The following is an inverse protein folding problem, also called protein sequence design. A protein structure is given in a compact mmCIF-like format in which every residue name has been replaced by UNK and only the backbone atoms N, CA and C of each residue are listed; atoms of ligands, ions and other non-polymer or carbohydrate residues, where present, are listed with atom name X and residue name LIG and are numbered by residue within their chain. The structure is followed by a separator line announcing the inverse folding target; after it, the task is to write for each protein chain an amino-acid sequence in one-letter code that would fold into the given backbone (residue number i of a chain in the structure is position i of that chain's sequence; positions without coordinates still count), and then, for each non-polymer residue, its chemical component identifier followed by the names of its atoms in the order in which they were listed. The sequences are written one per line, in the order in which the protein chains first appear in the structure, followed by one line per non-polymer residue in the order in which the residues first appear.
data_IF_546652999733
#
_entry.id   IF_546652999733
#
_cell.length_a   1.000
_cell.length_b   1.000
_cell.length_c   1.000
_cell.angle_alpha   90.00
_cell.angle_beta   90.00
_cell.angle_gamma   90.00
#
_symmetry.space_group_name_H-M   'P 1'
#
loop_
_entity.id
_entity.type
_entity.pdbx_description
1 polymer ?
#
# COMPACT_ATOMS: atom_id res chain seq x y z
N UNK A 1 -7.30 1.05 -2.28
CA UNK A 1 -7.96 1.40 -1.12
C UNK A 1 -9.75 1.16 -1.39
N UNK A 2 -10.32 0.75 -0.68
CA UNK A 2 -11.62 0.32 0.14
C UNK A 2 -12.08 1.22 0.78
N UNK A 3 -13.30 1.96 0.77
CA UNK A 3 -13.55 2.74 2.31
C UNK A 3 -15.02 2.18 2.00
N UNK A 4 -15.36 1.28 3.38
CA UNK A 4 -16.87 0.55 3.59
C UNK A 4 -17.60 2.12 3.74
N UNK A 5 -17.25 2.93 4.45
CA UNK A 5 -17.72 4.06 5.25
C UNK A 5 -18.76 4.97 4.04
N UNK A 6 -17.84 5.27 3.19
CA UNK A 6 -18.14 6.00 2.26
C UNK A 6 -18.56 5.10 0.93
N UNK A 7 -18.57 3.71 0.35
CA UNK A 7 -18.62 3.27 -0.25
C UNK A 7 -17.56 3.55 -1.47
N UNK A 8 -16.20 4.07 -1.45
CA UNK A 8 -15.47 4.62 -2.59
C UNK A 8 -13.64 4.09 -2.59
N UNK A 9 -14.01 3.92 -3.73
CA UNK A 9 -12.57 3.36 -4.17
C UNK A 9 -11.35 4.15 -4.56
N UNK A 10 -10.62 4.28 -4.19
CA UNK A 10 -9.40 5.11 -3.96
C UNK A 10 -7.69 4.40 -5.08
N UNK A 11 -7.62 5.01 -5.34
CA UNK A 11 -6.12 4.32 -5.97
C UNK A 11 -5.08 5.93 -6.32
N UNK A 12 -3.93 5.22 -7.09
CA UNK A 12 -3.24 6.59 -6.99
C UNK A 12 -2.66 5.86 -8.70
N UNK A 13 -2.21 7.40 -9.20
CA UNK A 13 -1.13 7.27 -10.37
C UNK A 13 0.12 7.87 -10.02
N UNK A 14 0.89 7.34 -9.81
CA UNK A 14 2.40 7.77 -8.82
C UNK A 14 3.15 9.03 -9.76
N UNK A 15 3.10 8.26 -10.82
CA UNK A 15 3.76 8.76 -11.67
C UNK A 15 3.58 10.48 -12.39
N UNK A 16 1.67 10.79 -12.46
CA UNK A 16 1.75 11.32 -12.90
C UNK A 16 1.07 12.27 -11.73
N UNK A 17 1.29 11.75 -10.51
CA UNK A 17 0.63 12.51 -9.24
C UNK A 17 -0.67 12.38 -9.41
N UNK A 18 -1.96 11.64 -9.27
CA UNK A 18 -3.08 11.62 -9.38
C UNK A 18 -3.67 10.25 -8.32
N UNK A 19 -4.78 11.07 -7.90
CA UNK A 19 -5.45 10.50 -6.68
C UNK A 19 -6.95 10.22 -7.49
N UNK A 20 -7.37 9.08 -7.93
CA UNK A 20 -8.62 8.54 -8.70
C UNK A 20 -9.19 8.19 -7.20
N UNK A 21 -10.66 8.93 -7.46
CA UNK A 21 -11.81 8.40 -6.26
C UNK A 21 -13.03 7.65 -7.29
N UNK A 22 -13.39 6.50 -7.26
CA UNK A 22 -14.83 6.10 -7.88
C UNK A 22 -15.62 5.12 -6.80
N UNK A 23 -16.79 5.01 -7.24
CA UNK A 23 -18.09 4.23 -7.00
C UNK A 23 -17.42 3.01 -7.32
N UNK A 24 -18.02 2.19 -6.68
CA UNK A 24 -17.99 0.67 -7.33
C UNK A 24 -19.56 -0.08 -7.37
N UNK A 25 -20.36 0.84 -8.33
CA UNK A 25 -21.72 -0.06 -8.57
C UNK A 25 -22.11 -1.97 -8.96
N UNK A 26 -22.88 -2.16 -8.57
CA UNK A 26 -23.18 -3.32 -8.62
C UNK A 26 -22.49 -4.13 -7.42
N UNK A 27 -23.03 -5.83 -7.29
CA UNK A 27 -22.60 -6.89 -6.42
C UNK A 27 -23.45 -6.93 -5.43
N UNK A 28 -25.09 -7.12 -5.53
CA UNK A 28 -25.84 -7.77 -5.27
C UNK A 28 -25.72 -8.74 -5.17
N UNK A 29 -25.49 -9.48 -6.01
CA UNK A 29 -25.85 -10.47 -6.89
C UNK A 29 -24.09 -11.07 -6.99
N UNK A 30 -24.01 -12.36 -6.53
CA UNK A 30 -22.17 -12.93 -6.93
C UNK A 30 -21.90 -13.18 -8.52
N UNK A 31 -23.19 -13.02 -9.40
CA UNK A 31 -23.22 -13.01 -10.86
C UNK A 31 -22.73 -11.40 -11.40
N UNK A 32 -23.02 -10.63 -10.59
CA UNK A 32 -22.61 -9.02 -10.88
C UNK A 32 -21.12 -9.08 -10.85
N UNK A 33 -20.64 -8.66 -12.09
CA UNK A 33 -19.47 -7.65 -11.94
C UNK A 33 -19.31 -6.37 -11.63
N UNK A 34 -18.59 -6.32 -10.51
CA UNK A 34 -18.21 -4.91 -10.38
C UNK A 34 -17.79 -3.76 -11.07
N UNK A 35 -18.80 -2.71 -11.31
CA UNK A 35 -18.60 -1.66 -12.23
C UNK A 35 -18.28 -0.35 -11.47
N UNK A 36 -16.64 -0.21 -12.10
CA UNK A 36 -15.64 1.18 -11.34
C UNK A 36 -16.09 2.26 -11.96
N UNK A 37 -16.91 3.00 -11.53
CA UNK A 37 -17.07 4.71 -12.11
C UNK A 37 -16.30 5.27 -11.71
N UNK A 38 -15.05 6.14 -11.99
CA UNK A 38 -14.59 7.34 -11.61
C UNK A 38 -15.25 8.10 -11.65
N UNK A 39 -14.89 8.90 -10.56
CA UNK A 39 -15.96 10.35 -9.88
C UNK A 39 -14.93 11.20 -9.87
N UNK A 40 -14.26 11.19 -9.76
CA UNK A 40 -12.84 12.33 -9.51
C UNK A 40 -12.02 11.70 -9.74
N UNK A 41 -11.07 13.00 -10.22
CA UNK A 41 -9.55 12.62 -10.40
C UNK A 41 -8.72 13.78 -9.73
N UNK A 42 -7.92 13.78 -8.65
CA UNK A 42 -7.20 14.75 -8.04
C UNK A 42 -5.57 15.28 -8.52
N UNK A 43 -4.76 15.93 -9.22
CA UNK A 43 -4.09 16.18 -9.27
C UNK A 43 -3.11 16.89 -8.47
N UNK A 44 -2.54 16.41 -7.90
CA UNK A 44 -1.29 16.81 -6.82
C UNK A 44 -0.08 17.66 -6.65
N UNK A 45 0.79 17.35 -8.12
CA UNK A 45 1.35 17.87 -8.46
C UNK A 45 3.11 17.28 -8.45
N UNK A 46 3.19 16.07 -7.91
CA UNK A 46 4.27 15.46 -7.18
C UNK A 46 4.05 14.01 -7.54
N UNK A 47 4.92 13.15 -7.12
CA UNK A 47 4.58 11.57 -7.44
C UNK A 47 4.19 11.54 -6.30
N UNK A 48 3.30 10.75 -6.48
CA UNK A 48 2.25 10.11 -5.24
C UNK A 48 1.95 8.92 -4.94
N UNK A 49 3.16 8.23 -3.82
CA UNK A 49 3.26 6.73 -3.48
C UNK A 49 2.07 6.01 -3.39
N UNK A 50 1.38 6.66 -2.13
CA UNK A 50 -0.18 6.21 -1.48
C UNK A 50 -1.28 7.60 -1.06
N UNK A 51 -1.95 7.38 -1.26
CA UNK A 51 -3.04 7.83 -0.73
C UNK A 51 -4.09 7.11 0.03
N UNK A 52 -4.45 7.30 1.63
CA UNK A 52 -4.99 6.65 2.66
C UNK A 52 -6.27 7.46 2.62
N UNK A 53 -7.47 7.15 3.23
CA UNK A 53 -8.67 7.48 3.58
C UNK A 53 -8.40 7.85 5.07
N UNK A 54 -9.08 9.23 5.63
CA UNK A 54 -8.83 9.78 6.96
C UNK A 54 -10.59 9.63 6.98
N UNK A 55 -10.75 9.11 8.52
CA UNK A 55 -11.89 9.20 9.05
C UNK A 55 -12.84 10.48 9.36
N UNK A 56 -12.68 11.19 9.27
CA UNK A 56 -13.06 12.94 8.80
C UNK A 56 -13.25 13.11 7.89
N UNK A 57 -12.96 12.16 6.26
CA UNK A 57 -13.25 12.45 5.18
C UNK A 57 -11.62 12.83 4.28
N UNK A 58 -11.53 12.49 3.33
CA UNK A 58 -10.20 13.27 2.46
C UNK A 58 -9.16 11.98 2.49
N UNK A 59 -7.75 12.30 2.59
CA UNK A 59 -6.62 11.66 2.39
C UNK A 59 -5.82 11.79 3.41
N UNK A 60 -4.69 11.22 3.22
CA UNK A 60 -3.07 11.44 3.89
C UNK A 60 -2.64 10.32 3.14
N UNK A 61 -1.69 11.47 2.28
CA UNK A 61 -0.73 11.13 1.19
C UNK A 61 0.91 11.42 1.43
N UNK A 62 1.59 10.35 0.94
CA UNK A 62 2.79 9.90 0.32
C UNK A 62 2.83 10.96 -0.79
N UNK A 63 3.67 12.20 -0.65
CA UNK A 63 3.71 12.99 -2.27
C UNK A 63 5.07 13.20 -2.24
N UNK A 64 5.98 12.88 -3.28
CA UNK A 64 7.27 13.04 -3.53
C UNK A 64 8.04 12.85 -2.11
N UNK A 65 8.76 13.82 -1.58
CA UNK A 65 9.45 13.60 -0.62
C UNK A 65 8.52 14.07 0.91
N UNK A 66 7.66 14.32 0.64
CA UNK A 66 6.57 15.12 2.12
C UNK A 66 5.85 14.13 2.27
N UNK A 67 4.93 14.11 3.44
CA UNK A 67 3.67 13.60 3.53
C UNK A 67 2.66 15.04 3.07
N UNK A 68 1.49 14.40 3.23
CA UNK A 68 0.48 15.38 2.50
C UNK A 68 -0.77 14.98 3.04
N UNK A 69 -1.64 15.65 3.53
CA UNK A 69 -3.28 15.74 3.78
C UNK A 69 -3.82 16.51 2.88
N UNK A 70 -5.19 15.40 2.33
CA UNK A 70 -6.27 16.06 1.03
C UNK A 70 -7.50 16.80 1.75
N UNK A 71 -7.85 17.74 2.07
CA UNK A 71 -9.36 17.71 2.05
C UNK A 71 -10.53 17.11 1.70
N UNK A 72 -11.71 16.71 2.03
CA UNK A 72 -13.05 16.02 1.13
C UNK A 72 -13.32 17.09 0.35
N UNK A 73 -12.69 18.44 0.42
CA UNK A 73 -12.68 19.80 -0.82
C UNK A 73 -11.49 19.62 -1.61
N UNK A 74 -10.71 19.06 -1.80
CA UNK A 74 -9.11 18.91 -2.61
C UNK A 74 -8.37 20.10 -2.28
N UNK A 75 -8.57 20.36 -0.82
CA UNK A 75 -7.44 20.99 -0.36
C UNK A 75 -5.98 20.42 0.43
N UNK A 76 -5.11 20.55 -0.38
CA UNK A 76 -3.68 20.08 0.23
C UNK A 76 -2.88 20.77 0.90
N UNK A 77 -2.52 20.40 1.66
CA UNK A 77 -2.06 20.52 3.18
C UNK A 77 -0.38 19.81 2.88
N UNK A 78 0.94 20.36 2.89
CA UNK A 78 2.38 19.73 2.81
C UNK A 78 3.05 19.69 3.94
N UNK A 79 3.57 18.81 4.61
CA UNK A 79 4.74 18.92 5.45
C UNK A 79 5.93 19.68 4.60
N UNK A 80 7.02 19.79 5.19
CA UNK A 80 8.39 20.49 4.44
C UNK A 80 8.79 18.98 4.30
N UNK A 81 9.76 19.40 2.82
CA UNK A 81 10.44 18.05 2.85
C UNK A 81 11.07 16.90 4.19
N UNK A 82 10.83 15.72 3.36
CA UNK A 82 11.08 14.99 4.65
C UNK A 82 12.71 14.39 4.05
N UNK A 83 12.24 13.70 2.65
CA UNK A 83 13.41 13.03 3.04
C UNK A 83 14.34 13.27 1.51
N UNK A 84 15.49 12.53 1.06
CA UNK A 84 16.56 13.66 0.52
C UNK A 84 15.87 13.14 -1.59
N UNK A 85 17.08 14.31 -1.69
CA UNK A 85 16.11 14.37 -3.36
C UNK A 85 16.17 13.06 -4.38
N UNK A 86 16.97 12.42 -4.18
CA UNK A 86 16.60 11.24 -4.85
C UNK A 86 15.67 9.98 -4.41
N UNK A 87 14.99 9.66 -3.10
CA UNK A 87 14.22 9.25 -2.63
C UNK A 87 12.35 10.17 -2.94
N UNK A 88 11.80 9.36 -2.34
CA UNK A 88 10.20 9.57 -2.46
C UNK A 88 9.46 8.39 -1.48
N UNK A 89 8.55 8.91 -0.55
CA UNK A 89 7.42 8.02 0.28
C UNK A 89 6.88 6.76 -0.88
N UNK A 90 6.47 5.65 -0.72
CA UNK A 90 6.18 4.56 -1.48
C UNK A 90 4.80 4.28 -0.97
N UNK A 91 4.36 2.86 -0.89
CA UNK A 91 3.70 2.93 -0.51
C UNK A 91 3.41 2.44 1.11
N UNK A 92 2.06 3.06 1.55
CA UNK A 92 1.56 3.10 2.82
C UNK A 92 0.17 2.07 3.31
N UNK A 93 -0.11 2.13 4.63
CA UNK A 93 -1.08 1.46 5.01
C UNK A 93 -1.60 1.84 6.54
N UNK A 94 -2.87 1.65 6.99
CA UNK A 94 -3.17 2.90 8.38
C UNK A 94 -2.99 1.14 8.92
N UNK A 95 -2.81 1.47 10.23
CA UNK A 95 -2.23 0.60 11.15
C UNK A 95 -3.58 0.55 12.17
N UNK A 96 -3.61 -0.42 13.10
CA UNK A 96 -4.56 -0.84 14.21
C UNK A 96 -5.53 -0.10 15.01
N UNK A 97 -4.31 1.12 15.06
CA UNK A 97 -4.67 2.32 16.20
C UNK A 97 -4.89 3.60 14.75
N UNK A 98 -5.05 3.33 14.25
CA UNK A 98 -5.28 4.68 12.88
C UNK A 98 -4.52 5.76 12.66
N UNK A 99 -3.19 5.06 13.09
CA UNK A 99 -1.62 5.95 12.55
C UNK A 99 -1.25 5.24 11.00
N UNK A 100 -0.56 6.08 10.12
CA UNK A 100 -0.18 5.99 9.12
C UNK A 100 1.44 4.82 9.19
N UNK A 101 0.98 3.94 8.41
CA UNK A 101 2.73 3.51 8.36
C UNK A 101 2.49 3.79 7.00
N UNK A 102 3.94 4.10 6.89
CA UNK A 102 4.65 4.37 5.23
C UNK A 102 5.81 4.00 4.70
N UNK A 103 6.53 4.09 3.80
CA UNK A 103 7.70 3.27 3.52
C UNK A 103 8.41 3.90 2.42
N UNK A 104 9.30 3.91 2.07
CA UNK A 104 10.39 4.89 1.04
C UNK A 104 11.47 4.07 0.15
N UNK A 105 11.22 4.73 -0.80
CA UNK A 105 12.36 4.25 -2.00
C UNK A 105 13.45 5.21 -2.61
N UNK A 106 14.58 4.86 -3.07
CA UNK A 106 15.30 5.40 -3.91
C UNK A 106 15.20 5.10 -5.46
N UNK A 107 14.77 6.52 -6.21
CA UNK A 107 14.31 6.63 -7.41
C UNK A 107 15.81 6.07 -8.16
N UNK A 108 17.17 6.49 -7.68
CA UNK A 108 17.98 5.70 -8.80
C UNK A 108 18.30 4.52 -8.16
N UNK A 109 17.45 3.58 -7.85
CA UNK A 109 17.81 2.32 -7.52
C UNK A 109 18.24 1.94 -5.89
N UNK A 110 17.46 1.06 -5.70
CA UNK A 110 17.99 0.28 -4.02
C UNK A 110 19.33 0.16 -3.59
N UNK A 111 19.41 0.73 -2.61
CA UNK A 111 20.84 1.27 -1.72
C UNK A 111 20.69 0.41 -0.32
N UNK A 112 19.82 0.30 0.11
CA UNK A 112 19.65 -0.34 0.92
C UNK A 112 19.12 0.47 2.37
N UNK A 113 19.16 1.81 2.46
CA UNK A 113 18.91 2.89 3.49
C UNK A 113 17.69 3.26 3.53
N UNK A 114 16.84 2.45 2.81
CA UNK A 114 15.67 2.88 2.79
C UNK A 114 14.84 2.46 4.38
N UNK A 115 13.33 3.30 4.49
CA UNK A 115 12.87 3.07 5.97
C UNK A 115 11.30 2.76 6.09
N UNK A 116 10.81 2.13 6.80
CA UNK A 116 9.86 1.93 6.76
C UNK A 116 9.31 3.33 8.72
N UNK A 117 8.24 3.52 8.43
CA UNK A 117 7.42 4.85 9.25
C UNK A 117 6.63 4.62 9.70
N UNK A 118 6.24 5.41 11.00
CA UNK A 118 4.88 5.56 11.26
C UNK A 118 4.80 6.47 11.84
N UNK A 119 3.44 7.45 11.39
CA UNK A 119 3.43 8.65 11.94
C UNK A 119 2.34 8.56 13.31
N UNK A 120 2.92 9.27 14.14
CA UNK A 120 2.36 9.29 15.89
C UNK A 120 1.47 10.08 15.67
N UNK A 121 0.47 9.85 16.67
CA UNK A 121 -0.99 10.95 17.06
C UNK A 121 -0.14 12.00 17.09
N UNK A 122 1.01 12.37 17.84
CA UNK A 122 1.76 13.60 18.57
C UNK A 122 2.14 14.30 17.11
N UNK A 123 2.23 14.01 15.60
CA UNK A 123 2.98 14.09 14.77
C UNK A 123 4.60 14.11 14.63
N UNK A 124 4.72 13.04 15.25
CA UNK A 124 6.35 12.46 14.92
C UNK A 124 6.37 11.24 14.72
N UNK A 125 7.49 11.25 13.65
CA UNK A 125 7.54 9.97 12.97
C UNK A 125 8.73 8.82 13.62
N UNK A 126 8.42 7.53 13.88
CA UNK A 126 8.78 6.73 15.08
C UNK A 126 9.28 5.54 13.77
N UNK A 127 10.98 5.41 13.44
CA UNK A 127 11.47 4.69 12.67
C UNK A 127 11.04 3.07 13.22
N UNK A 128 9.97 2.11 12.04
CA UNK A 128 9.88 0.74 12.36
C UNK A 128 10.76 -0.06 12.14
N UNK A 129 11.54 -0.01 10.99
CA UNK A 129 12.10 -1.18 10.01
C UNK A 129 13.68 0.09 9.23
N UNK A 130 14.93 -0.24 9.37
CA UNK A 130 16.27 0.35 8.76
C UNK A 130 16.24 -0.70 7.59
N UNK A 131 17.27 -0.33 6.70
CA UNK A 131 18.12 -0.99 5.59
C UNK A 131 17.15 -1.65 4.79
N UNK A 132 16.42 -1.11 3.97
CA UNK A 132 15.43 -1.59 3.07
C UNK A 132 15.60 -1.23 1.70
N UNK A 133 15.52 -2.63 0.78
CA UNK A 133 16.02 -2.10 -0.36
C UNK A 133 14.84 -1.21 -1.14
N UNK A 134 13.77 -1.94 -1.32
CA UNK A 134 12.32 -0.85 -1.53
C UNK A 134 11.06 -1.48 -1.03
N UNK A 135 10.71 -0.19 -0.08
CA UNK A 135 9.37 -0.34 1.17
C UNK A 135 8.08 -0.76 0.39
N UNK A 136 7.74 -1.69 0.28
CA UNK A 136 6.59 -1.76 0.05
C UNK A 136 5.52 -2.58 0.62
N UNK A 137 4.41 -3.41 0.01
CA UNK A 137 2.85 -4.34 1.19
C UNK A 137 2.94 -4.18 2.29
N UNK A 138 2.55 -3.39 2.94
CA UNK A 138 2.07 -3.52 4.66
C UNK A 138 0.94 -3.91 5.20
N UNK A 139 0.98 -5.10 5.82
CA UNK A 139 -0.41 -5.66 6.23
C UNK A 139 -0.19 -6.42 7.81
N UNK A 140 -1.37 -6.10 8.50
CA UNK A 140 -1.29 -6.41 10.26
C UNK A 140 -2.36 -7.80 9.99
N UNK A 141 -1.89 -8.77 11.04
CA UNK A 141 -2.80 -9.98 11.26
C UNK A 141 -4.22 -9.66 11.56
N UNK A 142 -5.04 -10.50 11.82
CA UNK A 142 -6.70 -10.09 11.82
C UNK A 142 -6.63 -9.38 13.48
N UNK A 143 -5.76 -9.62 14.13
CA UNK A 143 -5.59 -9.43 15.71
C UNK A 143 -5.06 -7.94 16.18
N UNK A 144 -4.61 -7.56 14.61
CA UNK A 144 -3.24 -6.20 14.86
C UNK A 144 -2.16 -6.36 15.52
N UNK A 145 -1.53 -7.78 15.86
CA UNK A 145 -0.47 -7.73 16.33
C UNK A 145 0.82 -8.28 15.98
N UNK A 146 0.51 -8.50 14.58
CA UNK A 146 1.68 -8.44 14.03
C UNK A 146 1.35 -7.69 12.61
N UNK A 147 2.88 -7.16 12.69
CA UNK A 147 3.34 -6.48 11.23
C UNK A 147 3.70 -7.24 10.16
N UNK A 148 2.99 -7.60 8.39
CA UNK A 148 4.00 -7.69 7.48
C UNK A 148 4.45 -6.64 6.90
N UNK A 149 5.47 -6.64 6.22
CA UNK A 149 6.22 -5.91 5.72
C UNK A 149 7.19 -6.74 4.37
N UNK A 150 7.16 -5.97 2.90
CA UNK A 150 7.47 -6.29 1.90
C UNK A 150 8.81 -5.41 1.64
N UNK A 151 9.76 -5.68 1.02
CA UNK A 151 11.24 -5.66 0.43
C UNK A 151 11.06 -6.30 -0.88
N UNK A 152 10.95 -5.21 -2.09
CA UNK A 152 10.98 -5.87 -3.20
C UNK A 152 12.12 -6.50 -3.82
N UNK A 153 13.14 -5.39 -3.31
CA UNK A 153 14.56 -5.73 -3.51
C UNK A 153 14.69 -6.37 -3.07
N UNK A 154 14.76 -7.53 -1.73
CA UNK A 154 15.38 -8.30 -1.27
C UNK A 154 14.56 -9.61 -1.38
N UNK A 155 13.15 -9.47 -2.23
CA UNK A 155 12.32 -10.39 -2.01
C UNK A 155 11.95 -10.89 -1.33
N UNK A 156 11.86 -10.52 0.17
CA UNK A 156 10.95 -11.11 0.80
C UNK A 156 10.14 -10.30 1.74
N UNK A 157 9.20 -10.69 2.56
CA UNK A 157 8.70 -10.68 3.84
C UNK A 157 9.06 -10.68 4.72
N UNK A 158 8.72 -9.73 5.40
CA UNK A 158 9.34 -10.15 6.92
C UNK A 158 7.55 -9.70 8.32
N UNK A 159 7.60 -10.87 8.68
CA UNK A 159 6.54 -10.33 10.02
C UNK A 159 7.86 -9.67 11.11
N UNK A 160 7.06 -9.23 12.03
CA UNK A 160 7.14 -8.52 13.42
C UNK A 160 5.80 -8.57 14.57
N UNK A 161 6.39 -8.45 15.51
CA UNK A 161 5.48 -8.66 16.81
C UNK A 161 5.28 -6.41 16.40
N UNK A 162 3.70 -6.31 16.29
CA UNK A 162 3.53 -5.09 16.27
C UNK A 162 2.78 -4.62 17.86
N UNK A 163 3.07 -3.21 17.83
CA UNK A 163 2.23 -2.46 18.99
C UNK A 163 2.73 -0.46 19.40
N UNK A 164 1.87 -0.06 20.46
CA UNK A 164 2.23 1.17 20.43
C UNK A 164 4.20 1.10 20.68
N UNK A 165 4.62 -0.27 21.60
CA UNK A 165 6.07 0.61 21.35
C UNK A 165 6.85 -0.19 20.63
N UNK A 166 6.60 -0.25 19.42
CA UNK A 166 7.04 -0.85 18.26
C UNK A 166 8.04 -0.02 17.76
N UNK A 167 9.31 -0.37 17.42
CA UNK A 167 10.44 0.60 17.00
C UNK A 167 10.90 -0.39 16.45
N UNK A 168 12.46 0.40 15.48
CA UNK A 168 13.33 -0.43 15.27
C UNK A 168 14.14 -0.92 16.04
N UNK A 169 14.24 -0.60 17.24
CA UNK A 169 15.53 -0.83 18.30
C UNK A 169 14.67 -1.72 19.19
N UNK A 170 13.20 -1.59 18.91
CA UNK A 170 12.52 -3.42 20.22
C UNK A 170 13.45 -4.41 20.45
N UNK A 171 12.86 -5.08 21.03
CA UNK A 171 13.36 -6.54 21.41
C UNK A 171 12.23 -7.13 20.77
N UNK A 172 12.31 -8.38 20.05
CA UNK A 172 11.15 -8.85 19.12
C UNK A 172 11.28 -8.96 17.51
N UNK A 173 12.47 -8.41 16.89
CA UNK A 173 12.88 -8.19 15.79
C UNK A 173 11.78 -8.73 14.67
N UNK A 174 12.13 -8.21 13.90
CA UNK A 174 11.71 -8.51 12.60
C UNK A 174 12.01 -10.30 12.11
N UNK A 175 11.58 -11.18 11.89
CA UNK A 175 11.55 -12.81 11.52
C UNK A 175 11.35 -12.42 10.18
N UNK A 176 11.94 -13.62 9.32
CA UNK A 176 11.49 -14.11 7.88
C UNK A 176 10.35 -14.70 7.86
N UNK A 177 9.43 -14.15 6.98
CA UNK A 177 8.37 -14.91 6.85
C UNK A 177 8.10 -15.51 5.65
N UNK A 178 8.12 -15.10 4.47
CA UNK A 178 8.35 -15.27 3.20
C UNK A 178 9.47 -15.12 2.22
N UNK A 179 9.92 -15.87 1.27
CA UNK A 179 10.95 -15.23 0.44
C UNK A 179 10.22 -15.67 -0.79
N UNK A 180 9.69 -14.50 -1.46
CA UNK A 180 8.91 -14.74 -2.42
C UNK A 180 9.47 -15.13 -4.05
N UNK A 181 8.73 -16.15 -4.59
CA UNK A 181 9.60 -16.65 -5.96
C UNK A 181 9.24 -15.08 -7.52
N UNK A 182 9.37 -13.91 -7.20
CA UNK A 182 9.63 -12.71 -7.58
C UNK A 182 9.93 -11.75 -7.02
N UNK A 183 9.34 -10.70 -7.40
CA UNK A 183 9.83 -9.01 -6.87
C UNK A 183 7.57 -8.81 -6.01
N UNK A 184 7.79 -8.63 -4.77
CA UNK A 184 7.12 -9.01 -3.89
C UNK A 184 6.50 -7.03 -3.98
N UNK A 185 5.27 -6.73 -4.42
CA UNK A 185 4.85 -5.39 -4.32
C UNK A 185 3.74 -5.34 -3.21
N UNK A 186 2.65 -5.04 -3.12
CA UNK A 186 1.57 -4.80 -3.01
C UNK A 186 1.34 -6.15 -2.13
N UNK A 187 0.36 -5.73 -0.88
CA UNK A 187 0.18 -7.17 -0.05
C UNK A 187 -1.14 -6.77 0.89
N UNK A 188 -2.41 -7.69 0.98
CA UNK A 188 -3.24 -7.67 1.78
C UNK A 188 -3.55 -9.24 2.44
N UNK A 189 -4.44 -8.82 3.87
CA UNK A 189 -4.85 -9.94 4.26
C UNK A 189 -5.90 -10.89 4.38
N UNK A 190 -6.51 -11.68 4.32
CA UNK A 190 -7.92 -11.89 4.53
C UNK A 190 -8.29 -12.60 6.00
N UNK A 191 -9.84 -12.63 5.85
CA UNK A 191 -10.51 -13.25 7.21
C UNK A 191 -9.49 -14.51 7.52
N UNK A 192 -8.68 -15.52 7.31
CA UNK A 192 -8.17 -16.27 7.60
C UNK A 192 -7.16 -16.16 8.41
N UNK A 193 -6.70 -14.83 7.89
CA UNK A 193 -4.99 -14.74 7.89
C UNK A 193 -3.89 -14.67 6.81
N UNK A 194 -4.69 -15.20 6.14
CA UNK A 194 -4.01 -15.61 4.78
C UNK A 194 -3.07 -14.65 4.12
N UNK A 195 -2.14 -13.93 3.76
CA UNK A 195 -1.22 -13.08 3.36
C UNK A 195 -1.38 -12.94 1.37
N UNK A 196 -2.10 -11.92 1.08
CA UNK A 196 -2.00 -11.83 -0.67
C UNK A 196 -0.88 -11.70 -0.65
N UNK A 197 -0.25 -11.46 -2.00
CA UNK A 197 0.65 -11.07 -2.31
C UNK A 197 0.93 -10.69 -3.89
N UNK A 198 1.19 -9.39 -4.09
CA UNK A 198 1.39 -9.39 -5.71
C UNK A 198 2.28 -9.58 -5.74
N UNK A 199 2.77 -10.35 -7.36
CA UNK A 199 4.29 -10.36 -7.55
C UNK A 199 4.61 -9.34 -8.92
N UNK A 200 5.06 -8.57 -8.99
CA UNK A 200 5.73 -7.38 -9.81
C UNK A 200 5.84 -7.72 -11.24
N UNK A 201 6.97 -8.79 -11.22
CA UNK A 201 7.46 -8.85 -12.60
C UNK A 201 6.55 -10.52 -12.93
N UNK A 202 5.66 -11.04 -12.32
CA UNK A 202 5.17 -12.26 -13.14
C UNK A 202 3.62 -12.41 -13.43
N UNK A 203 3.17 -11.50 -13.32
CA UNK A 203 1.75 -11.26 -13.79
C UNK A 203 0.96 -12.22 -12.32
N UNK A 204 1.00 -12.20 -11.42
CA UNK A 204 0.28 -13.20 -10.29
C UNK A 204 0.23 -12.24 -9.24
N UNK A 205 -0.90 -12.86 -8.82
CA UNK A 205 -0.98 -12.61 -7.05
C UNK A 205 -0.74 -13.96 -6.45
N UNK A 206 0.19 -13.88 -5.53
CA UNK A 206 -0.07 -15.74 -4.70
C UNK A 206 -0.44 -15.39 -3.25
N UNK A 207 -0.88 -16.22 -3.24
CA UNK A 207 -1.52 -16.28 -1.33
C UNK A 207 -0.87 -16.97 -0.53
N UNK A 208 -0.33 -17.26 0.81
CA UNK A 208 0.57 -17.37 2.04
C UNK A 208 -0.38 -17.42 3.24
N UNK A 209 -0.23 -19.12 3.60
CA UNK A 209 -0.48 -18.88 5.09
C UNK A 209 0.18 -18.24 6.09
N UNK A 210 -1.01 -17.80 7.09
CA UNK A 210 -0.71 -17.58 8.47
C UNK A 210 0.70 -17.99 8.89
N UNK A 211 1.36 -18.98 8.99
CA UNK A 211 2.31 -20.03 8.76
C UNK A 211 3.89 -19.52 7.55
N UNK A 212 3.50 -18.46 6.53
CA UNK A 212 4.17 -18.33 4.95
C UNK A 212 4.27 -19.80 4.27
N UNK A 213 3.22 -20.55 4.41
CA UNK A 213 3.42 -21.43 3.71
C UNK A 213 2.97 -21.10 2.05
N UNK A 214 3.40 -21.40 0.70
CA UNK A 214 2.89 -20.92 -0.26
C UNK A 214 1.48 -21.98 -0.32
N UNK A 215 0.17 -21.75 -0.67
CA UNK A 215 -1.20 -22.04 -1.18
C UNK A 215 -1.21 -22.39 -2.62
N UNK A 216 -0.71 -23.48 -2.81
CA UNK A 216 -0.20 -24.06 -4.09
C UNK A 216 -1.60 -24.58 -5.07
N UNK A 217 -2.01 -23.23 -6.30
CA UNK A 217 -3.41 -23.76 -6.72
C UNK A 217 -4.18 -22.23 -6.22
N UNK A 218 -3.48 -21.37 -5.41
CA UNK A 218 -4.57 -20.64 -4.92
C UNK A 218 -4.00 -19.04 -5.32
N UNK A 219 -3.29 -18.97 -6.42
CA UNK A 219 -2.42 -17.99 -7.04
C UNK A 219 -3.61 -17.28 -8.09
N UNK A 220 -3.95 -16.17 -8.39
CA UNK A 220 -4.35 -15.38 -9.41
C UNK A 220 -3.64 -15.20 -10.22
N UNK A 221 -4.18 -15.23 -11.67
CA UNK A 221 -3.28 -14.84 -12.54
C UNK A 221 -3.95 -13.62 -13.13
N UNK A 222 -2.64 -12.53 -13.62
CA UNK A 222 -3.35 -11.54 -14.20
C UNK A 222 -2.77 -11.23 -15.35
N UNK A 223 -3.87 -10.90 -16.01
CA UNK A 223 -2.74 -10.48 -17.97
C UNK A 223 -1.98 -9.41 -17.91
N UNK A 224 -1.16 -8.92 -17.00
CA UNK A 224 -0.50 -7.96 -17.07
C UNK A 224 0.69 -8.57 -16.01
N UNK A 225 2.41 -8.16 -16.33
CA UNK A 225 3.34 -8.94 -15.19
C UNK A 225 3.43 -7.90 -14.44
N UNK A 226 2.84 -6.53 -14.98
CA UNK A 226 3.43 -6.22 -13.87
C UNK A 226 2.88 -5.51 -12.76
N UNK A 227 1.88 -6.37 -12.06
CA UNK A 227 1.16 -6.82 -10.75
C UNK A 227 1.54 -6.05 -9.39
N UNK A 228 0.95 -4.20 -9.25
CA UNK A 228 1.44 -3.44 -8.33
C UNK A 228 0.90 -3.35 -7.18
N UNK A 229 -0.37 -3.66 -7.47
CA UNK A 229 -1.14 -3.49 -5.51
C UNK A 229 -2.72 -4.49 -5.43
N UNK A 230 -3.13 -4.54 -4.88
CA UNK A 230 -4.56 -5.57 -4.54
C UNK A 230 -4.76 -4.64 -2.80
N UNK A 231 -6.23 -4.68 -3.06
CA UNK A 231 -7.01 -4.56 -2.58
C UNK A 231 -8.34 -5.50 -2.25
N UNK A 232 -9.45 -5.84 -1.17
CA UNK A 232 -10.45 -6.01 -1.11
C UNK A 232 -11.44 -5.22 -1.39
N UNK A 233 -12.16 -5.07 -2.24
CA UNK A 233 -13.36 -4.43 -2.62
C UNK A 233 -14.69 -5.06 -2.24
N UNK A 234 -15.76 -3.95 -2.05
CA UNK A 234 -17.43 -4.53 -2.39
C UNK A 234 -17.73 -4.42 -0.59
N UNK A 235 -18.92 -4.61 -0.54
CA UNK A 235 -20.03 -5.09 0.77
C UNK A 235 -19.41 -5.79 1.35
N UNK A 236 -19.17 -6.95 1.03
CA UNK A 236 -18.65 -8.29 1.54
C UNK A 236 -17.25 -8.72 1.30
N UNK A 237 -16.26 -7.60 1.03
CA UNK A 237 -14.92 -7.93 0.59
C UNK A 237 -14.42 -8.92 -0.12
N UNK A 238 -15.07 -9.58 -0.99
CA UNK A 238 -15.48 -10.64 -1.81
C UNK A 238 -14.97 -10.61 -3.09
N UNK A 239 -14.31 -9.44 -3.15
CA UNK A 239 -13.80 -8.97 -4.45
C UNK A 239 -12.39 -8.54 -4.20
N UNK A 240 -11.36 -9.16 -5.41
CA UNK A 240 -10.26 -8.12 -5.18
C UNK A 240 -9.96 -7.49 -6.14
N UNK A 241 -9.43 -6.15 -5.93
CA UNK A 241 -9.03 -5.01 -7.08
C UNK A 241 -7.34 -5.08 -7.32
N UNK A 242 -7.23 -5.49 -8.60
CA UNK A 242 -6.16 -5.41 -8.45
C UNK A 242 -5.26 -4.51 -9.53
N UNK A 243 -4.51 -3.74 -9.18
CA UNK A 243 -3.30 -2.53 -10.01
C UNK A 243 -2.50 -3.50 -10.83
N UNK A 244 -2.06 -2.81 -11.54
CA UNK A 244 -0.46 -3.07 -12.33
C UNK A 244 -0.48 -1.52 -12.73
N UNK A 245 1.14 -1.88 -12.71
CA UNK A 245 2.00 -0.70 -13.32
C UNK A 245 3.18 -0.80 -14.22
N UNK A 246 3.88 0.26 -14.52
CA UNK A 246 4.88 0.21 -15.58
C UNK A 246 6.22 -0.30 -15.24
N UNK A 247 6.58 -1.17 -16.36
CA UNK A 247 7.77 -1.91 -16.20
C UNK A 247 8.88 -1.15 -15.81
N UNK A 248 9.47 -1.54 -14.96
CA UNK A 248 10.67 -0.89 -14.33
C UNK A 248 11.82 0.28 -15.16
N UNK A 249 12.01 -0.32 -16.12
CA UNK A 249 12.88 0.45 -17.59
C UNK A 249 11.94 1.47 -17.61
N UNK A 250 10.80 1.33 -17.76
CA UNK A 250 9.90 2.08 -18.23
C UNK A 250 10.32 3.71 -17.51
N UNK A 251 9.91 3.01 -16.28
CA UNK A 251 9.94 3.95 -14.65
C UNK A 251 11.36 4.76 -14.79
N UNK A 252 12.09 4.33 -15.38
CA UNK A 252 13.20 4.69 -15.36
C UNK A 252 13.93 6.23 -16.39
N UNK A 253 12.89 5.56 -17.71
CA UNK A 253 12.80 6.43 -18.70
C UNK A 253 12.07 7.15 -18.78
N UNK A 254 11.66 7.45 -17.67
CA UNK A 254 10.38 8.00 -17.73
C UNK A 254 9.02 8.17 -19.20
N UNK A 255 9.49 6.95 -19.92
CA UNK A 255 8.26 7.06 -21.19
C UNK A 255 7.15 5.98 -20.43
N UNK A 256 6.06 7.15 -21.19
CA UNK A 256 4.55 6.44 -20.49
C UNK A 256 3.98 5.75 -22.15
N UNK A 257 2.96 5.03 -21.86
CA UNK A 257 2.32 4.40 -22.95
C UNK A 257 0.80 4.79 -22.70
N UNK A 258 0.05 4.87 -23.46
CA UNK A 258 -1.81 4.76 -22.67
C UNK A 258 -2.07 3.88 -22.29
N UNK A 259 -1.80 2.55 -22.79
CA UNK A 259 -1.94 1.71 -22.48
C UNK A 259 -0.91 1.15 -20.63
N UNK A 260 -0.40 1.70 -20.00
CA UNK A 260 0.58 1.54 -18.76
C UNK A 260 -0.96 1.79 -17.68
N UNK A 261 -0.70 0.94 -16.87
CA UNK A 261 -1.51 0.99 -15.81
C UNK A 261 -3.04 0.09 -16.08
N UNK A 262 -3.40 -0.57 -15.96
CA UNK A 262 -4.57 -1.34 -15.66
C UNK A 262 -5.51 -1.68 -14.41
N UNK A 263 -6.66 -1.81 -13.99
CA UNK A 263 -7.15 -2.36 -12.79
C UNK A 263 -8.02 -3.82 -13.26
N UNK A 264 -7.90 -4.85 -12.45
CA UNK A 264 -8.37 -6.29 -12.73
C UNK A 264 -9.16 -6.20 -11.40
N UNK A 265 -10.17 -7.27 -11.32
CA UNK A 265 -11.01 -7.35 -10.34
C UNK A 265 -11.27 -9.40 -11.02
N UNK A 266 -11.04 -10.03 -9.78
CA UNK A 266 -11.15 -11.29 -9.25
C UNK A 266 -11.93 -11.71 -8.31
N UNK A 267 -13.01 -12.47 -8.32
CA UNK A 267 -13.74 -13.19 -6.63
C UNK A 267 -12.57 -13.43 -5.79
N UNK A 268 -12.35 -13.42 -4.54
CA UNK A 268 -11.65 -13.51 -3.47
C UNK A 268 -12.33 -14.96 -2.87
N UNK A 269 -11.41 -16.34 -3.27
CA UNK A 269 -12.05 -17.38 -2.42
C UNK A 269 -12.67 -17.48 -0.61
N UNK A 270 -11.89 -16.19 0.00
CA UNK A 270 -12.02 -15.76 1.30
C UNK A 270 -12.03 -14.15 1.23
N UNK A 271 -12.94 -13.56 1.75
CA UNK A 271 -13.34 -12.44 2.20
C UNK A 271 -12.09 -11.56 3.41
N UNK A 272 -11.80 -10.51 2.61
CA UNK A 272 -10.51 -9.27 3.02
C UNK A 272 -10.86 -9.05 4.44
N UNK A 273 -10.59 -8.39 5.56
CA UNK A 273 -10.72 -7.38 6.40
C UNK A 273 -10.96 -6.10 6.09
N UNK A 274 -11.93 -5.24 6.37
CA UNK A 274 -12.14 -3.81 6.49
C UNK A 274 -11.06 -3.01 6.71
N UNK A 275 -10.49 -2.34 5.55
CA UNK A 275 -9.69 -1.12 5.44
C UNK A 275 -9.91 -0.15 6.44
N UNK A 276 -8.57 0.40 7.50
CA UNK A 276 -9.14 1.03 8.43
C UNK A 276 -8.75 2.83 7.96
N UNK A 277 -9.15 3.73 8.52
CA UNK A 277 -9.23 5.44 8.19
C UNK A 277 -8.36 5.85 9.27
N UNK A 278 -7.26 6.64 8.18
CA UNK A 278 -6.37 7.21 9.01
C UNK A 278 -6.93 8.45 9.70
N UNK A 279 -6.66 8.32 11.66
CA UNK A 279 -6.78 9.69 12.40
C UNK A 279 -5.97 10.77 12.18
N UNK A 280 -7.04 11.97 11.87
CA UNK A 280 -5.88 13.13 11.78
C UNK A 280 -5.10 13.48 12.80
N UNK A 281 -3.75 13.45 12.52
CA UNK A 281 -2.62 14.42 13.12
C UNK A 281 -1.92 15.03 12.48
N UNK A 282 -1.39 16.14 13.17
CA UNK A 282 -0.39 17.24 12.97
C UNK A 282 0.90 16.02 11.84
N UNK A 283 0.93 17.07 10.65
CA UNK A 283 2.36 16.56 9.82
C UNK A 283 3.18 16.74 10.27
N UNK A 284 4.35 16.04 10.43
CA UNK A 284 5.47 15.87 10.77
C UNK A 284 6.63 16.84 10.53
N UNK A 285 7.69 17.51 11.39
CA UNK A 285 8.28 18.30 11.01
C UNK A 285 9.93 17.77 10.03
N UNK A 286 10.24 16.57 10.88
CA UNK A 286 11.41 16.24 10.66
C UNK A 286 11.21 14.95 10.35
N UNK A 287 12.76 14.00 9.90
CA UNK A 287 12.02 12.86 10.24
C UNK A 287 13.06 12.30 11.34
N UNK A 288 13.16 11.03 11.50
CA UNK A 288 13.72 10.33 12.76
C UNK A 288 15.03 10.57 12.40
N UNK A 289 16.32 10.47 13.49
CA UNK A 289 18.09 10.83 12.77
C UNK A 289 17.94 9.05 12.31
N UNK A 290 18.21 9.19 10.97
CA UNK A 290 18.55 8.28 10.51
C UNK A 290 19.63 7.28 10.83
#
# INVERSE_FOLDING_TARGET
MWSAESRRLSWVDIELGRLHVAAVDGGSRAEDEPRVRVLNVLELGDQLGCALPADCGGWVCGLGRRLATVSPLGVVTESEPLLDESERFNDGHIDPQGRLVIGTLNSDGPDGRQLLLRLEHDGTLTTLRRGVGISNGIAWSPDGSTIFHADTAARTIVARDYGDTATDSAPGAQRPFVTVDGMPDGIAIDAEGCLWVTVFDQGRVDRYSPEGEFLAGQSILVPDAHVSSIAFVGDRLDTLLITTGMPIMRQWLRRRRADDGYAFSAPAPVRGLPTRAWTPTPLPRNLPLR
#
